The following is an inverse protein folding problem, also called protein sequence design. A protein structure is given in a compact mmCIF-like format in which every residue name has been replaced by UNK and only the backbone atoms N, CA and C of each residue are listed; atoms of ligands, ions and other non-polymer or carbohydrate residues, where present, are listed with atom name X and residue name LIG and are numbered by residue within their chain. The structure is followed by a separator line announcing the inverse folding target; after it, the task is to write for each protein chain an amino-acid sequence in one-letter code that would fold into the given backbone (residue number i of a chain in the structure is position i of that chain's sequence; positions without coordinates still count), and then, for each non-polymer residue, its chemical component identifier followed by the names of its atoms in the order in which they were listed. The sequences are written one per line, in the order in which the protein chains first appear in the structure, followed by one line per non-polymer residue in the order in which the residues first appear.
data_IF_354130955190
#
_entry.id   IF_354130955190
#
_cell.length_a   1.000
_cell.length_b   1.000
_cell.length_c   1.000
_cell.angle_alpha   90.00
_cell.angle_beta   90.00
_cell.angle_gamma   90.00
#
_symmetry.space_group_name_H-M   'P 1'
#
loop_
_entity.id
_entity.type
_entity.pdbx_description
1 polymer ?
#
# COMPACT_ATOMS: atom_id res chain seq x y z
N UNK A 1 -6.77 41.96 69.81
CA UNK A 1 -5.88 41.69 69.48
C UNK A 1 -5.63 40.19 68.18
N UNK A 2 -5.90 39.91 67.24
CA UNK A 2 -5.66 38.90 66.27
C UNK A 2 -6.16 38.83 65.00
N UNK A 3 -4.72 38.70 64.27
CA UNK A 3 -4.61 38.51 62.86
C UNK A 3 -5.63 38.16 62.00
N UNK A 4 -6.27 38.76 60.86
CA UNK A 4 -6.54 38.25 59.49
C UNK A 4 -5.43 37.28 58.80
N UNK A 5 -5.84 35.60 58.56
CA UNK A 5 -5.14 35.43 57.63
C UNK A 5 -5.90 34.73 56.31
N UNK A 6 -5.30 35.44 55.25
CA UNK A 6 -5.55 35.23 54.07
C UNK A 6 -6.07 34.01 53.42
N UNK A 7 -6.49 33.59 52.39
CA UNK A 7 -7.01 32.63 52.08
C UNK A 7 -6.18 32.36 50.96
N UNK A 8 -5.62 31.31 50.32
CA UNK A 8 -4.66 30.96 49.16
C UNK A 8 -5.58 31.17 47.69
N UNK A 9 -5.30 31.79 47.53
CA UNK A 9 -5.37 31.80 45.54
C UNK A 9 -5.75 30.22 45.51
N UNK A 10 -6.90 30.63 44.75
CA UNK A 10 -6.93 29.31 43.30
C UNK A 10 -6.76 29.92 41.78
N UNK A 11 -5.54 28.85 42.06
CA UNK A 11 -4.58 28.82 40.87
C UNK A 11 -5.11 27.79 39.87
N UNK A 12 -5.38 28.17 38.69
CA UNK A 12 -5.79 27.69 37.60
C UNK A 12 -5.47 26.28 37.50
N UNK A 13 -6.90 25.77 36.86
CA UNK A 13 -6.89 24.30 36.02
C UNK A 13 -6.39 24.55 34.64
N UNK A 14 -4.76 24.33 34.51
CA UNK A 14 -4.73 24.32 33.45
C UNK A 14 -5.12 23.34 32.55
N UNK A 15 -5.98 23.77 31.97
CA UNK A 15 -6.83 22.93 30.91
C UNK A 15 -5.03 22.18 29.81
N UNK A 16 -5.49 21.03 30.18
CA UNK A 16 -4.57 20.30 29.34
C UNK A 16 -4.94 20.64 27.25
N UNK A 17 -4.19 20.74 26.81
CA UNK A 17 -4.13 21.05 24.87
C UNK A 17 -4.59 20.02 25.01
N UNK A 18 -6.23 20.34 24.58
CA UNK A 18 -7.22 18.95 23.55
C UNK A 18 -5.85 18.41 22.58
N UNK A 19 -5.20 17.21 22.38
CA UNK A 19 -4.55 17.14 21.34
C UNK A 19 -5.19 16.72 20.25
N UNK A 20 -4.38 17.73 19.63
CA UNK A 20 -5.07 18.33 17.86
C UNK A 20 -5.23 17.37 17.39
N UNK A 21 -6.51 16.71 16.63
CA UNK A 21 -6.04 15.12 15.96
C UNK A 21 -5.38 15.92 14.69
N UNK A 22 -3.88 15.39 14.96
CA UNK A 22 -3.23 15.02 13.53
C UNK A 22 -3.62 14.89 12.39
N UNK A 23 -3.88 16.20 11.57
CA UNK A 23 -4.52 15.69 10.18
C UNK A 23 -3.41 15.12 9.45
N UNK A 24 -3.88 13.28 9.45
CA UNK A 24 -3.22 12.66 8.02
C UNK A 24 -3.01 13.41 6.82
N UNK A 25 -1.62 13.68 7.02
CA UNK A 25 -1.17 14.52 5.70
C UNK A 25 -0.62 13.53 4.70
N UNK A 26 0.14 12.95 4.80
CA UNK A 26 0.87 12.00 3.93
C UNK A 26 -0.46 11.31 2.56
N UNK A 27 0.14 11.07 1.62
CA UNK A 27 -0.33 10.30 0.30
C UNK A 27 0.35 8.92 0.05
N UNK A 28 -0.21 7.79 -0.57
CA UNK A 28 0.39 6.76 -1.00
C UNK A 28 -0.40 6.14 -2.02
N UNK A 29 1.35 5.58 -2.54
CA UNK A 29 0.34 4.72 -3.79
C UNK A 29 1.00 3.15 -3.03
N UNK A 30 -0.05 2.30 -3.42
CA UNK A 30 0.46 1.27 -3.35
C UNK A 30 -0.21 0.15 -4.52
N UNK A 31 0.89 -0.60 -4.79
CA UNK A 31 0.94 -1.41 -6.09
C UNK A 31 1.18 -2.96 -5.74
N UNK A 32 0.28 -3.79 -6.50
CA UNK A 32 0.86 -5.12 -6.53
C UNK A 32 1.61 -5.43 -7.14
N UNK A 33 2.43 -6.10 -6.62
CA UNK A 33 3.64 -6.92 -7.59
C UNK A 33 3.07 -7.42 -8.68
N UNK A 34 2.95 -8.74 -8.78
CA UNK A 34 2.64 -9.72 -9.48
C UNK A 34 1.52 -9.27 -11.05
N UNK A 35 1.66 -8.96 -12.51
CA UNK A 35 1.03 -8.68 -13.19
C UNK A 35 0.60 -6.92 -13.32
N UNK A 36 1.02 -6.28 -11.84
CA UNK A 36 1.17 -4.58 -12.07
C UNK A 36 3.15 -4.37 -12.09
N UNK A 37 3.66 -4.57 -10.96
CA UNK A 37 5.23 -4.20 -11.24
C UNK A 37 5.88 -5.22 -11.95
N UNK A 38 5.99 -6.90 -12.10
CA UNK A 38 6.76 -7.64 -12.08
C UNK A 38 5.27 -8.59 -13.07
N UNK A 39 6.38 -9.69 -13.85
CA UNK A 39 5.43 -10.59 -14.31
C UNK A 39 5.19 -11.48 -13.25
N UNK A 40 5.98 -12.20 -12.71
CA UNK A 40 6.02 -12.90 -11.23
C UNK A 40 6.84 -12.59 -10.52
N UNK A 41 6.69 -12.35 -8.89
CA UNK A 41 7.56 -12.38 -7.71
C UNK A 41 8.57 -13.12 -7.72
N UNK A 42 9.21 -13.66 -8.57
CA UNK A 42 10.40 -14.31 -8.94
C UNK A 42 11.18 -14.27 -9.41
N UNK A 43 12.57 -14.14 -8.79
CA UNK A 43 13.63 -13.99 -9.76
C UNK A 43 14.00 -14.92 -11.14
N UNK A 44 14.17 -14.51 -12.30
CA UNK A 44 14.83 -15.22 -13.44
C UNK A 44 15.86 -16.27 -13.10
N UNK A 45 15.61 -17.02 -13.98
CA UNK A 45 17.07 -18.35 -13.93
C UNK A 45 18.57 -17.24 -13.65
N UNK A 46 18.79 -16.04 -14.24
CA UNK A 46 19.48 -15.19 -14.27
C UNK A 46 19.84 -14.28 -12.71
N UNK A 47 18.79 -14.40 -11.96
CA UNK A 47 18.96 -13.52 -10.77
C UNK A 47 18.22 -12.48 -10.94
N UNK A 48 17.66 -11.93 -12.08
CA UNK A 48 16.78 -10.80 -12.22
C UNK A 48 15.91 -10.47 -11.79
N UNK A 49 15.36 -9.48 -11.75
CA UNK A 49 13.17 -8.91 -11.34
C UNK A 49 12.50 -9.19 -12.46
N UNK A 50 12.17 -9.40 -13.06
CA UNK A 50 11.26 -10.04 -14.26
C UNK A 50 10.05 -8.29 -14.04
N UNK A 51 10.62 -7.21 -14.31
CA UNK A 51 9.97 -5.94 -14.85
C UNK A 51 9.00 -5.97 -15.66
N UNK A 52 7.87 -5.60 -15.68
CA UNK A 52 6.68 -5.12 -16.43
C UNK A 52 7.53 -3.97 -17.23
N UNK A 53 7.27 -4.04 -18.53
CA UNK A 53 7.81 -2.98 -19.50
C UNK A 53 7.41 -1.10 -19.01
N UNK A 54 8.06 -0.64 -18.73
CA UNK A 54 8.41 0.24 -17.89
C UNK A 54 8.07 0.90 -16.66
N UNK A 55 7.13 -0.19 -15.60
CA UNK A 55 7.32 -0.46 -14.51
C UNK A 55 8.22 0.32 -13.58
N UNK A 56 9.29 0.14 -13.94
CA UNK A 56 10.54 1.21 -12.58
C UNK A 56 10.35 2.44 -13.52
N UNK A 57 10.56 3.04 -14.40
CA UNK A 57 10.69 4.42 -15.15
C UNK A 57 8.88 4.90 -14.47
N UNK A 58 8.02 3.78 -13.96
CA UNK A 58 7.00 4.46 -13.70
C UNK A 58 6.89 5.24 -12.04
N UNK A 59 8.04 3.98 -11.46
CA UNK A 59 8.09 4.35 -10.01
C UNK A 59 8.74 5.09 -10.11
N UNK A 60 9.81 5.49 -11.20
CA UNK A 60 10.83 6.84 -10.61
C UNK A 60 10.29 8.09 -11.21
N UNK A 61 8.49 8.03 -11.67
CA UNK A 61 8.04 9.16 -12.50
C UNK A 61 7.69 9.92 -11.11
N UNK A 62 6.85 9.20 -9.60
CA UNK A 62 6.36 10.00 -8.35
C UNK A 62 6.91 10.08 -7.79
N UNK A 63 6.81 11.66 -7.57
CA UNK A 63 7.19 12.55 -6.65
C UNK A 63 7.43 12.47 -5.72
N UNK A 64 7.93 12.04 -4.60
CA UNK A 64 8.16 11.25 -2.97
C UNK A 64 7.76 12.51 -2.13
N UNK A 65 7.61 13.70 -2.16
CA UNK A 65 6.96 14.80 -1.71
C UNK A 65 5.92 15.11 -1.56
N UNK A 66 5.04 14.49 -3.05
CA UNK A 66 3.16 14.33 -2.96
C UNK A 66 3.22 12.72 -2.66
N UNK A 67 3.37 11.51 -2.80
CA UNK A 67 3.06 10.35 -2.86
C UNK A 67 4.49 9.20 -2.23
N UNK A 68 3.79 8.69 -1.03
CA UNK A 68 5.01 7.97 -0.36
C UNK A 68 3.89 6.33 -1.47
N UNK A 69 5.50 5.15 -1.38
CA UNK A 69 5.34 4.52 -2.22
C UNK A 69 5.47 3.00 -1.73
N UNK A 70 4.31 2.37 -1.81
CA UNK A 70 4.22 0.96 -0.99
C UNK A 70 4.14 -0.03 -2.18
N UNK A 71 4.45 -1.17 -1.65
CA UNK A 71 4.04 -2.52 -2.59
C UNK A 71 3.23 -3.32 -1.52
N UNK A 72 1.81 -3.42 -2.20
CA UNK A 72 1.16 -4.80 -0.82
C UNK A 72 0.61 -5.56 -1.72
N UNK A 73 1.21 -6.71 -1.23
CA UNK A 73 1.08 -8.29 -2.30
C UNK A 73 0.13 -9.19 -1.30
N UNK A 74 -0.62 -10.28 -1.78
CA UNK A 74 -0.95 -11.20 -0.98
C UNK A 74 -0.21 -12.65 -1.87
N UNK A 75 0.44 -13.45 -1.01
CA UNK A 75 1.58 -14.85 -1.11
C UNK A 75 0.91 -15.86 -1.21
N UNK A 76 -0.78 -16.48 -1.94
CA UNK A 76 -0.89 -17.28 -1.59
C UNK A 76 -0.40 -18.36 -2.03
N UNK A 77 1.17 -18.35 -3.20
CA UNK A 77 1.65 -19.06 -3.50
C UNK A 77 2.50 -19.62 -2.08
N UNK A 78 3.01 -18.57 -1.55
CA UNK A 78 3.57 -19.39 -0.06
C UNK A 78 2.58 -20.47 0.48
N UNK A 79 1.39 -19.50 0.58
CA UNK A 79 0.48 -20.68 1.78
C UNK A 79 0.45 -22.29 0.87
N UNK A 80 0.09 -22.26 -0.48
CA UNK A 80 0.15 -23.56 -1.26
C UNK A 80 1.79 -24.38 -1.44
N UNK A 81 2.52 -23.43 -0.91
CA UNK A 81 4.19 -24.39 -1.37
C UNK A 81 4.35 -24.36 -2.57
N UNK A 82 3.62 -23.31 -3.46
CA UNK A 82 4.70 -23.05 -4.76
C UNK A 82 5.79 -22.17 -4.82
N UNK A 83 5.93 -20.94 -3.61
CA UNK A 83 7.05 -20.55 -3.74
C UNK A 83 7.26 -20.54 -2.43
N UNK A 84 8.55 -20.66 -2.11
CA UNK A 84 9.15 -20.48 -1.38
C UNK A 84 9.33 -19.29 -0.31
N UNK A 85 9.13 -19.21 1.06
CA UNK A 85 8.72 -18.00 1.57
C UNK A 85 10.48 -17.43 1.47
N UNK A 86 12.00 -18.40 1.78
CA UNK A 86 13.40 -17.66 1.30
C UNK A 86 13.25 -17.29 -0.19
N UNK A 87 12.90 -17.29 -0.91
CA UNK A 87 12.76 -17.44 -2.29
C UNK A 87 12.47 -15.49 -2.54
N UNK A 88 11.24 -15.77 -2.05
CA UNK A 88 10.18 -14.33 -2.08
C UNK A 88 10.99 -13.38 -1.42
N UNK A 89 11.43 -13.77 -0.16
CA UNK A 89 12.09 -12.97 0.34
C UNK A 89 13.79 -12.03 -0.65
N UNK A 90 14.42 -13.30 -1.15
CA UNK A 90 15.44 -12.74 -1.99
C UNK A 90 14.96 -12.12 -3.38
N UNK A 91 14.02 -12.16 -4.01
CA UNK A 91 13.06 -11.09 -4.48
C UNK A 91 12.75 -10.31 -3.89
N UNK A 92 12.42 -10.28 -2.92
CA UNK A 92 12.24 -8.62 -2.46
C UNK A 92 13.67 -7.82 -1.99
N UNK A 93 14.36 -8.69 -2.00
CA UNK A 93 16.05 -7.60 -1.81
C UNK A 93 16.54 -7.75 -2.97
N UNK A 94 16.38 -8.48 -3.69
CA UNK A 94 16.89 -7.55 -5.42
C UNK A 94 16.08 -6.66 -5.78
N UNK A 95 14.41 -6.98 -5.39
CA UNK A 95 13.30 -5.35 -6.18
C UNK A 95 14.19 -4.25 -5.28
N UNK A 96 14.08 -4.21 -4.48
CA UNK A 96 14.54 -2.62 -3.37
C UNK A 96 15.72 -2.48 -4.06
N UNK A 97 16.59 -3.30 -4.38
CA UNK A 97 17.98 -2.99 -4.62
C UNK A 97 17.79 -2.50 -6.25
N UNK A 98 17.23 -2.70 -7.08
CA UNK A 98 16.71 -2.80 -8.47
C UNK A 98 16.16 -0.88 -8.46
N UNK A 99 15.26 -0.79 -7.40
CA UNK A 99 14.53 0.29 -6.92
C UNK A 99 15.47 1.63 -6.19
N UNK A 100 16.37 1.39 -5.99
CA UNK A 100 17.53 1.93 -4.95
C UNK A 100 18.02 2.55 -6.03
N UNK A 101 18.54 1.35 -7.25
CA UNK A 101 19.42 1.98 -8.50
C UNK A 101 18.90 2.76 -8.98
N UNK A 102 17.78 2.64 -9.19
CA UNK A 102 16.79 3.46 -9.94
C UNK A 102 16.45 4.95 -9.28
N UNK A 103 16.86 5.32 -8.06
CA UNK A 103 16.15 6.10 -7.02
C UNK A 103 14.67 5.88 -6.60
N UNK A 104 14.32 5.12 -6.62
CA UNK A 104 12.85 4.51 -6.09
C UNK A 104 13.00 4.60 -5.03
N UNK A 105 11.89 5.48 -3.91
CA UNK A 105 11.95 4.94 -2.34
C UNK A 105 11.18 4.36 -2.40
N UNK A 106 10.94 3.17 -2.32
CA UNK A 106 10.03 2.38 -1.87
C UNK A 106 10.29 1.76 -0.26
N UNK A 107 8.92 2.58 0.31
CA UNK A 107 8.93 2.66 1.94
C UNK A 107 8.79 1.23 2.75
N UNK A 108 7.72 0.66 2.25
CA UNK A 108 7.88 -0.53 2.58
C UNK A 108 6.83 -1.74 1.48
N UNK A 109 7.57 -3.14 1.60
CA UNK A 109 6.75 -4.24 1.29
C UNK A 109 5.88 -5.02 2.16
N UNK A 110 4.51 -4.88 1.84
CA UNK A 110 3.41 -5.98 2.79
C UNK A 110 3.09 -6.92 2.14
N UNK A 111 3.29 -8.02 2.76
CA UNK A 111 2.69 -9.10 2.16
C UNK A 111 1.95 -10.18 2.87
N UNK A 112 0.95 -10.86 2.77
CA UNK A 112 0.18 -11.85 3.39
C UNK A 112 0.26 -13.56 2.59
N UNK A 113 1.52 -14.55 3.10
CA UNK A 113 1.60 -15.33 3.08
C UNK A 113 0.19 -16.35 3.59
N UNK A 114 -0.87 -15.65 4.24
CA UNK A 114 -1.74 -17.02 4.93
C UNK A 114 -3.08 -17.01 3.76
N UNK A 115 -3.38 -18.39 4.37
CA UNK A 115 -4.74 -18.30 3.09
C UNK A 115 -4.93 -19.37 4.15
N UNK A 116 -6.59 -19.71 4.10
CA UNK A 116 -7.32 -20.50 4.65
C UNK A 116 -7.29 -21.78 4.31
N UNK A 117 -7.16 -22.08 3.27
CA UNK A 117 -6.93 -23.60 2.50
C UNK A 117 -5.27 -23.74 2.14
N UNK A 118 -4.26 -23.00 2.86
CA UNK A 118 -3.04 -23.45 3.17
C UNK A 118 -2.47 -24.77 3.36
N UNK A 119 -1.13 -24.94 3.78
CA UNK A 119 -0.79 -25.80 4.46
C UNK A 119 0.45 -25.07 5.89
N UNK A 120 0.01 -26.33 6.42
CA UNK A 120 0.78 -25.89 7.68
C UNK A 120 0.66 -24.80 8.37
N UNK A 121 1.92 -23.81 8.87
CA UNK A 121 1.72 -22.64 9.84
C UNK A 121 0.86 -22.16 8.74
N UNK A 122 0.83 -21.64 7.52
CA UNK A 122 0.19 -20.48 6.40
C UNK A 122 -1.07 -20.90 6.12
N UNK A 123 -1.79 -22.44 6.72
CA UNK A 123 -3.19 -22.38 6.71
C UNK A 123 -3.52 -21.79 8.07
N UNK A 124 -4.12 -20.30 8.08
CA UNK A 124 -5.05 -19.24 8.92
C UNK A 124 -5.43 -18.37 8.33
N UNK A 125 -6.73 -17.77 8.34
CA UNK A 125 -7.23 -16.31 7.98
C UNK A 125 -6.12 -15.38 8.55
N UNK A 126 -6.36 -14.37 7.48
CA UNK A 126 -5.61 -13.03 8.27
C UNK A 126 -6.38 -12.22 7.00
N UNK A 127 -6.38 -10.78 8.51
CA UNK A 127 -7.02 -9.63 7.91
C UNK A 127 -5.96 -8.85 6.74
N UNK A 128 -4.99 -9.07 6.42
CA UNK A 128 -3.95 -8.74 5.80
C UNK A 128 -4.25 -9.57 4.01
N UNK A 129 -4.64 -10.41 4.13
CA UNK A 129 -4.97 -11.16 2.91
C UNK A 129 -6.69 -10.23 2.30
N UNK A 130 -5.83 -10.07 0.91
CA UNK A 130 -6.99 -9.28 0.42
C UNK A 130 -8.06 -10.03 -0.21
N UNK A 131 -9.26 -9.73 -0.21
CA UNK A 131 -9.85 -8.02 -0.12
C UNK A 131 -9.95 -7.68 1.40
N UNK A 132 -9.45 -7.92 2.41
CA UNK A 132 -9.34 -7.34 3.76
C UNK A 132 -8.40 -6.34 3.56
N UNK A 133 -8.55 -5.39 4.11
CA UNK A 133 -8.38 -3.88 3.98
C UNK A 133 -6.91 -3.40 5.03
N UNK A 134 -6.39 -4.90 5.54
CA UNK A 134 -5.26 -4.90 6.50
C UNK A 134 -4.22 -4.60 6.58
N UNK A 135 -3.97 -4.52 5.17
CA UNK A 135 -2.53 -4.21 4.95
C UNK A 135 -2.30 -2.24 4.86
N UNK A 136 -3.86 -1.86 4.21
CA UNK A 136 -3.36 -0.29 4.03
C UNK A 136 -3.56 -0.06 5.16
N UNK A 137 -4.47 -0.81 6.11
CA UNK A 137 -5.01 0.16 7.59
C UNK A 137 -3.61 -0.41 8.60
N UNK A 138 -2.62 -1.19 8.75
CA UNK A 138 -1.81 -1.38 8.93
C UNK A 138 -0.63 0.03 8.55
N UNK A 139 -0.20 0.15 7.19
CA UNK A 139 0.48 1.27 6.82
C UNK A 139 -0.48 2.59 7.01
N UNK A 140 -1.87 2.99 7.38
CA UNK A 140 -2.25 3.97 8.01
C UNK A 140 -1.49 4.56 9.45
N UNK A 141 -1.37 3.26 9.59
CA UNK A 141 -0.71 3.77 11.45
C UNK A 141 0.36 3.58 11.21
N UNK A 142 1.22 3.32 11.09
CA UNK A 142 2.96 3.24 10.64
C UNK A 142 3.18 4.48 10.41
N UNK A 143 2.92 4.90 9.39
CA UNK A 143 3.34 6.16 8.41
C UNK A 143 2.48 7.11 8.74
N UNK A 144 1.21 7.63 9.13
CA UNK A 144 -0.19 8.37 9.40
C UNK A 144 -0.56 8.96 7.97
N UNK A 145 -0.98 7.59 7.08
CA UNK A 145 -1.40 8.18 5.78
C UNK A 145 -2.86 8.67 5.81
N UNK A 146 -2.88 9.41 4.84
CA UNK A 146 -4.63 9.73 4.85
C UNK A 146 -5.23 8.93 3.43
N UNK A 147 -5.65 7.73 4.06
CA UNK A 147 -6.19 6.56 3.04
C UNK A 147 -7.30 7.19 1.60
N UNK A 148 -7.92 8.28 2.20
CA UNK A 148 -9.22 8.73 1.15
C UNK A 148 -8.71 9.72 -0.13
N UNK A 149 -6.95 9.56 0.21
CA UNK A 149 -6.47 10.36 -1.05
C UNK A 149 -5.18 9.39 -1.43
N UNK A 150 -5.73 8.24 -1.11
CA UNK A 150 -4.12 7.56 -1.47
C UNK A 150 -4.70 6.55 -2.32
N UNK A 151 -3.81 6.13 -3.44
CA UNK A 151 -4.34 4.91 -4.19
C UNK A 151 -3.83 3.50 -4.35
N UNK A 152 -4.67 2.71 -4.86
CA UNK A 152 -4.12 1.06 -5.39
C UNK A 152 -4.59 0.91 -6.37
N UNK A 153 -3.22 0.52 -7.17
CA UNK A 153 -2.59 -0.06 -8.49
C UNK A 153 -3.02 -1.46 -8.62
N UNK A 154 -3.73 -2.09 -8.96
CA UNK A 154 -4.18 -3.70 -8.95
C UNK A 154 -3.99 -4.06 -10.05
N UNK A 155 -4.70 -5.30 -10.53
CA UNK A 155 -4.52 -6.01 -11.59
C UNK A 155 -5.87 -6.50 -11.46
N UNK A 156 -6.51 -7.14 -10.22
CA UNK A 156 -7.12 -8.19 -9.62
C UNK A 156 -8.22 -7.35 -9.17
N UNK A 157 -9.62 -8.45 -9.37
CA UNK A 157 -11.10 -7.68 -8.24
C UNK A 157 -10.89 -7.32 -6.80
N UNK A 158 -9.99 -8.28 -6.80
CA UNK A 158 -9.69 -8.88 -4.94
C UNK A 158 -9.04 -7.49 -4.79
N UNK A 159 -7.79 -6.95 -5.46
CA UNK A 159 -6.90 -5.79 -4.96
C UNK A 159 -7.66 -4.53 -4.82
N UNK A 160 -8.87 -4.27 -5.97
CA UNK A 160 -9.98 -3.20 -6.14
C UNK A 160 -10.64 -3.16 -5.23
N UNK A 161 -11.14 -4.64 -4.66
CA UNK A 161 -12.31 -4.28 -3.43
C UNK A 161 -11.79 -4.21 -2.58
N UNK A 162 -10.09 -4.53 -2.22
CA UNK A 162 -9.30 -4.61 -0.78
C UNK A 162 -9.09 -2.62 -0.54
N UNK A 163 -8.84 -2.18 -1.71
CA UNK A 163 -8.98 -0.61 -1.82
C UNK A 163 -9.69 0.16 -1.86
N UNK A 164 -11.22 -0.10 -2.20
CA UNK A 164 -12.33 0.39 -2.05
C UNK A 164 -12.87 0.06 -0.07
N UNK A 165 -12.53 -1.13 0.47
CA UNK A 165 -13.34 -1.51 1.43
C UNK A 165 -11.67 -0.09 2.33
N UNK A 166 -10.91 0.07 1.88
CA UNK A 166 -10.16 1.01 2.73
C UNK A 166 -10.30 2.52 2.62
N UNK A 167 -11.31 2.46 1.84
CA UNK A 167 -11.47 4.07 1.41
C UNK A 167 -10.61 4.93 0.82
N UNK A 168 -10.27 4.02 -0.18
CA UNK A 168 -8.81 4.05 -0.94
C UNK A 168 -9.11 4.92 -2.80
N UNK A 169 -8.75 5.52 -2.99
CA UNK A 169 -8.89 5.79 -4.94
C UNK A 169 -8.25 3.98 -5.65
N UNK A 170 -9.01 3.57 -6.02
CA UNK A 170 -8.73 2.62 -7.11
C UNK A 170 -8.26 2.48 -8.49
N UNK A 171 -7.25 1.63 -9.47
CA UNK A 171 -7.05 1.82 -10.73
C UNK A 171 -6.91 0.41 -10.79
N UNK A 172 -7.25 0.10 -11.64
CA UNK A 172 -7.04 -1.18 -12.52
C UNK A 172 -6.59 -1.02 -13.68
N UNK A 173 -5.47 -2.12 -13.76
CA UNK A 173 -4.64 -2.12 -14.90
C UNK A 173 -5.02 -3.73 -16.03
N UNK A 174 -4.55 -3.13 -17.28
CA UNK A 174 -4.85 -4.20 -17.93
C UNK A 174 -4.16 -5.50 -18.71
N UNK A 175 -2.75 -5.41 -17.67
CA UNK A 175 -2.03 -6.40 -17.05
C UNK A 175 -2.39 -7.23 -16.43
N UNK A 176 -1.05 -8.25 -16.44
CA UNK A 176 -1.98 -9.44 -15.15
C UNK A 176 -3.30 -10.16 -16.15
N UNK A 177 -4.29 -10.33 -14.46
CA UNK A 177 -6.01 -10.40 -15.27
C UNK A 177 -6.59 -9.63 -15.53
N UNK A 178 -6.06 -8.52 -15.32
CA UNK A 178 -7.58 -7.47 -15.90
C UNK A 178 -8.53 -7.62 -15.77
N UNK A 179 -8.87 -7.53 -14.09
CA UNK A 179 -10.33 -7.72 -13.55
C UNK A 179 -10.98 -9.26 -14.01
N UNK A 180 -10.30 -10.22 -14.43
CA UNK A 180 -10.91 -11.24 -15.30
C UNK A 180 -10.29 -12.64 -13.91
N UNK A 181 -10.46 -12.33 -12.49
CA UNK A 181 -10.00 -12.88 -12.31
C UNK A 181 -11.33 -13.73 -11.43
N UNK A 182 -12.33 -12.89 -11.66
CA UNK A 182 -14.11 -14.26 -11.46
C UNK A 182 -14.37 -13.76 -10.13
N UNK A 183 -13.80 -13.04 -9.50
CA UNK A 183 -14.02 -13.31 -7.84
C UNK A 183 -15.14 -12.18 -7.24
N UNK A 184 -15.14 -11.05 -7.96
CA UNK A 184 -16.12 -9.94 -7.67
C UNK A 184 -16.34 -8.77 -8.32
N UNK A 185 -17.70 -8.57 -8.21
CA UNK A 185 -18.18 -7.04 -8.90
C UNK A 185 -17.32 -5.82 -7.71
N UNK A 186 -16.96 -5.21 -8.93
CA UNK A 186 -16.19 -3.96 -8.37
C UNK A 186 -16.39 -3.01 -9.61
N UNK A 187 -16.28 -2.07 -8.77
CA UNK A 187 -16.08 -0.37 -9.90
C UNK A 187 -15.05 0.47 -10.01
N UNK A 188 -13.78 0.23 -10.41
CA UNK A 188 -12.90 0.56 -10.14
C UNK A 188 -13.00 2.17 -10.67
N UNK A 189 -12.03 3.55 -9.98
CA UNK A 189 -12.23 4.91 -10.15
C UNK A 189 -11.53 4.95 -11.19
N UNK A 190 -10.74 3.99 -11.88
CA UNK A 190 -9.88 4.35 -13.11
C UNK A 190 -9.68 2.81 -13.33
N UNK A 191 -9.55 2.18 -15.22
CA UNK A 191 -9.33 1.58 -16.10
C UNK A 191 -7.98 2.03 -16.70
N UNK A 192 -6.83 1.49 -16.74
CA UNK A 192 -5.69 1.83 -17.90
C UNK A 192 -4.98 0.83 -17.80
N UNK A 193 -4.21 0.84 -19.01
CA UNK A 193 -3.69 -0.20 -19.71
C UNK A 193 -2.82 -1.11 -18.90
N UNK A 194 -1.76 -0.04 -18.19
CA UNK A 194 -0.71 -0.84 -17.75
C UNK A 194 -0.21 0.20 -16.18
N UNK A 195 1.12 -0.15 -15.44
CA UNK A 195 1.01 1.12 -14.42
C UNK A 195 1.44 2.54 -14.74
N UNK A 196 2.01 2.52 -16.03
CA UNK A 196 3.12 3.94 -17.14
C UNK A 196 1.66 4.55 -16.74
N UNK A 197 0.38 4.37 -17.38
CA UNK A 197 -0.87 5.03 -17.41
C UNK A 197 -1.46 5.17 -16.57
N UNK A 198 -1.41 4.25 -14.74
CA UNK A 198 -1.96 4.37 -14.30
C UNK A 198 -1.40 5.19 -13.12
N UNK A 199 -0.26 5.60 -13.36
CA UNK A 199 0.91 6.73 -12.62
C UNK A 199 0.74 7.77 -13.00
N UNK A 200 0.00 7.85 -14.21
CA UNK A 200 0.19 9.25 -15.18
C UNK A 200 -1.20 9.75 -15.19
N UNK A 201 -2.07 8.94 -14.36
CA UNK A 201 -3.67 9.43 -14.79
C UNK A 201 -3.66 10.05 -13.13
N UNK A 202 -2.72 9.30 -11.90
CA UNK A 202 -3.38 9.64 -10.66
C UNK A 202 -2.47 10.96 -10.41
N UNK A 203 -1.02 11.12 -10.84
CA UNK A 203 -0.22 12.05 -10.77
C UNK A 203 -1.32 13.43 -11.41
N UNK A 204 -1.85 13.37 -12.33
CA UNK A 204 -2.94 14.57 -12.94
C UNK A 204 -4.17 14.50 -12.39
N UNK A 205 -4.67 13.65 -11.61
CA UNK A 205 -5.80 13.97 -10.93
C UNK A 205 -5.54 14.75 -10.08
N UNK A 206 -4.35 14.48 -9.13
CA UNK A 206 -3.96 15.11 -7.86
C UNK A 206 -3.32 16.67 -8.33
N UNK A 207 -3.04 16.61 -9.40
CA UNK A 207 -2.53 18.24 -9.68
C UNK A 207 -3.80 18.94 -10.06
N UNK A 208 -4.99 18.67 -10.53
CA UNK A 208 -6.17 18.82 -10.80
C UNK A 208 -7.25 19.42 -9.67
N UNK A 209 -7.15 18.60 -8.68
CA UNK A 209 -7.61 18.84 -7.29
C UNK A 209 -6.90 19.82 -6.44
N UNK A 210 -5.24 20.45 -6.82
CA UNK A 210 -4.96 21.27 -6.06
C UNK A 210 -5.23 22.78 -6.75
N UNK A 211 -6.01 22.25 -7.72
CA UNK A 211 -5.78 23.89 -8.65
C UNK A 211 -6.80 24.92 -8.59
#
# INVERSE_FOLDING_TARGET
MIKKRGGPSDAGRGSEPAMALRELTAQALFFELDGVLVEQARLTAEGRVPWLPGALEALASIDPELFLTFVGTARSDIAFGELRERDFQRFCERFVQDCDEAQVPIRKIYSCPYHPKGRQRFRKESVFRKPAPGIYKMAQQEFDLNLGRSWVVGHTTTDILAGQRAGMGTCLVLTGKAGRDGSYQVDPHRVVQDVRHAVAEILRFEVAERS
#
